data_IF_792600563853
#
_entry.id   IF_792600563853
#
_cell.length_a   1.000
_cell.length_b   1.000
_cell.length_c   1.000
_cell.angle_alpha   90.00
_cell.angle_beta   90.00
_cell.angle_gamma   90.00
#
_symmetry.space_group_name_H-M   'P 1'
#
loop_
_entity.id
_entity.type
_entity.pdbx_description
1 polymer ?
#
# COMPACT_ATOMS: atom_id res chain seq x y z
N UNK A 1 25.38 -12.81 -18.76
CA UNK A 1 24.96 -13.52 -19.76
C UNK A 1 23.60 -13.20 -20.49
N UNK A 2 23.41 -13.56 -21.20
CA UNK A 2 21.54 -12.51 -21.65
C UNK A 2 20.79 -13.53 -21.04
N UNK A 3 19.66 -12.92 -20.82
CA UNK A 3 19.20 -13.57 -19.56
C UNK A 3 18.25 -14.56 -20.29
N UNK A 4 17.87 -15.26 -19.27
CA UNK A 4 17.54 -16.84 -19.72
C UNK A 4 16.01 -16.83 -20.14
N UNK A 5 16.15 -17.08 -21.53
CA UNK A 5 14.58 -17.30 -22.27
C UNK A 5 14.07 -18.58 -21.67
N UNK A 6 12.59 -17.68 -21.75
CA UNK A 6 11.46 -18.47 -20.96
C UNK A 6 10.44 -18.59 -21.55
N UNK A 7 10.20 -20.29 -21.53
CA UNK A 7 9.28 -21.03 -22.16
C UNK A 7 8.07 -20.51 -21.94
N UNK A 8 7.33 -19.97 -22.89
CA UNK A 8 5.79 -19.32 -22.61
C UNK A 8 5.35 -20.54 -21.49
N UNK A 9 4.22 -20.15 -20.64
CA UNK A 9 3.17 -21.42 -19.95
C UNK A 9 2.14 -21.90 -20.73
N UNK A 10 1.96 -23.14 -20.98
CA UNK A 10 0.61 -24.02 -21.60
C UNK A 10 -0.41 -22.97 -21.82
N UNK A 11 -1.23 -23.44 -23.14
CA UNK A 11 -2.40 -23.01 -22.97
C UNK A 11 -3.43 -23.53 -22.29
N UNK A 12 -4.39 -22.71 -21.88
CA UNK A 12 -5.36 -23.01 -20.37
C UNK A 12 -4.62 -22.58 -19.36
N UNK A 13 -3.39 -22.28 -19.19
CA UNK A 13 -2.84 -22.16 -17.89
C UNK A 13 -2.83 -20.43 -17.35
N UNK A 14 -2.61 -20.88 -16.29
CA UNK A 14 -2.91 -19.51 -14.86
C UNK A 14 -1.93 -18.54 -14.81
N UNK A 15 -1.19 -17.57 -14.94
CA UNK A 15 0.13 -16.94 -14.69
C UNK A 15 -0.59 -15.90 -13.39
N UNK A 16 0.31 -16.04 -12.35
CA UNK A 16 -0.36 -15.38 -10.94
C UNK A 16 0.64 -14.47 -10.65
N UNK A 17 0.41 -13.32 -11.39
CA UNK A 17 2.02 -11.94 -10.37
C UNK A 17 2.22 -11.59 -8.96
N UNK A 18 2.53 -11.99 -8.07
CA UNK A 18 2.38 -11.88 -6.39
C UNK A 18 3.34 -10.70 -6.11
N UNK A 19 4.07 -9.62 -7.04
CA UNK A 19 4.91 -8.86 -6.61
C UNK A 19 6.33 -9.13 -5.81
N UNK A 20 6.64 -8.67 -5.11
CA UNK A 20 5.92 -7.86 -4.26
C UNK A 20 5.98 -5.91 -4.75
N UNK A 21 5.19 -5.76 -3.77
CA UNK A 21 5.63 -4.06 -4.10
C UNK A 21 7.09 -3.18 -4.66
N UNK A 22 7.34 -2.31 -5.33
CA UNK A 22 8.18 -1.88 -5.43
C UNK A 22 9.71 -2.48 -6.59
N UNK A 23 8.95 -3.27 -7.20
CA UNK A 23 9.80 -4.02 -7.90
C UNK A 23 9.08 -4.14 -9.74
N UNK A 24 8.33 -2.69 -9.68
CA UNK A 24 8.14 -2.56 -11.29
C UNK A 24 6.63 -3.09 -11.54
N UNK A 25 6.12 -3.52 -9.95
CA UNK A 25 4.44 -4.06 -10.80
C UNK A 25 3.56 -3.26 -11.39
N UNK A 26 3.70 -2.04 -10.79
CA UNK A 26 2.47 -1.20 -11.36
C UNK A 26 2.90 -0.78 -12.74
N UNK A 27 4.01 -0.81 -13.07
CA UNK A 27 4.58 -0.67 -15.15
C UNK A 27 3.61 -1.61 -15.35
N UNK A 28 4.01 -2.86 -15.28
CA UNK A 28 3.58 -3.88 -15.99
C UNK A 28 1.96 -4.45 -15.89
N UNK A 29 1.49 -3.79 -14.45
CA UNK A 29 0.16 -3.59 -14.54
C UNK A 29 -0.94 -2.85 -15.09
N UNK A 30 -0.16 -1.71 -15.55
CA UNK A 30 -1.15 -0.59 -16.18
C UNK A 30 -0.70 -0.77 -17.87
N UNK A 31 1.00 -1.55 -18.36
CA UNK A 31 0.76 -2.32 -19.74
C UNK A 31 -0.13 -3.18 -19.87
N UNK A 32 -0.33 -4.44 -19.45
CA UNK A 32 -1.23 -5.08 -19.10
C UNK A 32 -2.36 -4.96 -19.56
N UNK A 33 -2.92 -4.03 -18.64
CA UNK A 33 -4.18 -3.39 -18.43
C UNK A 33 -4.68 -2.83 -19.92
N UNK A 34 -3.99 -2.00 -20.67
CA UNK A 34 -3.72 -1.22 -21.64
C UNK A 34 -4.15 -1.72 -23.10
N UNK A 35 -2.81 -2.79 -22.92
CA UNK A 35 -2.83 -4.09 -23.89
C UNK A 35 -4.07 -5.27 -24.18
N UNK A 36 -5.34 -4.73 -23.28
CA UNK A 36 -6.16 -5.95 -23.35
C UNK A 36 -6.30 -6.30 -24.55
N UNK A 37 -7.31 -5.76 -25.24
CA UNK A 37 -7.40 -5.98 -26.73
C UNK A 37 -6.64 -6.92 -27.78
N UNK A 38 -4.84 -6.21 -27.74
CA UNK A 38 -4.02 -6.97 -28.31
C UNK A 38 -3.47 -8.31 -27.69
N UNK A 39 -3.48 -8.68 -26.09
CA UNK A 39 -3.26 -9.70 -25.39
C UNK A 39 -4.60 -10.91 -25.93
N UNK A 40 -6.06 -10.21 -26.73
CA UNK A 40 -6.87 -11.23 -26.48
C UNK A 40 -6.34 -11.48 -28.04
N UNK A 41 -6.07 -11.01 -28.92
CA UNK A 41 -5.54 -11.72 -30.05
C UNK A 41 -4.61 -12.83 -30.25
N UNK A 42 -3.60 -12.68 -29.16
CA UNK A 42 -2.67 -14.00 -28.49
C UNK A 42 -3.32 -14.52 -27.88
N UNK A 43 -4.86 -15.01 -27.79
CA UNK A 43 -5.00 -15.59 -26.72
C UNK A 43 -4.72 -15.90 -25.21
N UNK A 44 -4.51 -14.41 -24.88
CA UNK A 44 -4.31 -14.18 -23.40
C UNK A 44 -5.33 -12.91 -22.92
N UNK A 45 -5.62 -13.29 -21.61
CA UNK A 45 -6.71 -12.97 -20.73
C UNK A 45 -6.21 -12.04 -19.38
N UNK A 46 -5.72 -10.67 -19.91
CA UNK A 46 -5.32 -10.02 -18.10
C UNK A 46 -6.69 -9.70 -17.43
N UNK A 47 -7.03 -10.81 -16.67
CA UNK A 47 -8.35 -10.71 -15.65
C UNK A 47 -8.28 -9.33 -14.83
N UNK A 48 -9.65 -8.66 -14.19
CA UNK A 48 -10.11 -7.49 -13.24
C UNK A 48 -10.59 -6.72 -14.32
N UNK A 49 -11.19 -5.32 -13.13
CA UNK A 49 -12.00 -4.50 -13.58
C UNK A 49 -11.27 -3.27 -13.93
N UNK A 50 -9.88 -3.42 -13.36
CA UNK A 50 -8.72 -2.52 -13.30
C UNK A 50 -7.29 -2.37 -13.50
N UNK A 51 -6.16 -1.95 -13.87
CA UNK A 51 -4.90 -2.23 -13.31
C UNK A 51 -4.34 -3.02 -12.20
N UNK A 52 -5.07 -3.21 -11.62
CA UNK A 52 -4.72 -4.27 -9.94
C UNK A 52 -6.16 -4.99 -9.78
N UNK A 53 -6.92 -6.11 -9.32
CA UNK A 53 -7.49 -6.71 -8.66
C UNK A 53 -7.48 -6.58 -7.26
N UNK A 54 -7.29 -5.28 -6.84
CA UNK A 54 -6.78 -5.58 -5.44
C UNK A 54 -7.73 -5.53 -4.73
N UNK A 55 -9.23 -5.96 -4.99
CA UNK A 55 -10.49 -5.92 -3.93
C UNK A 55 -10.72 -7.25 -3.41
N UNK A 56 -10.48 -7.93 -4.66
CA UNK A 56 -10.53 -9.43 -4.55
C UNK A 56 -9.36 -9.71 -3.47
N UNK A 57 -8.10 -9.50 -3.48
CA UNK A 57 -7.18 -9.83 -2.43
C UNK A 57 -7.54 -9.24 -1.35
N UNK A 58 -7.93 -7.95 -1.32
CA UNK A 58 -8.56 -7.64 0.48
C UNK A 58 -9.93 -8.87 0.63
N UNK A 59 -10.75 -8.94 -0.16
CA UNK A 59 -11.55 -9.66 0.39
C UNK A 59 -11.13 -11.20 0.77
N UNK A 60 -9.87 -11.69 0.76
CA UNK A 60 -9.73 -12.57 1.23
C UNK A 60 -8.74 -12.44 2.45
N UNK A 61 -8.98 -11.15 3.19
CA UNK A 61 -8.41 -10.74 3.70
C UNK A 61 -6.71 -10.79 3.76
N UNK A 62 -6.20 -10.69 2.22
CA UNK A 62 -4.37 -10.29 2.79
C UNK A 62 -3.99 -9.17 2.61
N UNK A 63 -3.04 -8.80 3.48
CA UNK A 63 -2.60 -7.37 4.23
C UNK A 63 -2.64 -6.55 3.14
N UNK A 64 -2.72 -5.48 2.96
CA UNK A 64 -2.31 -4.40 1.95
C UNK A 64 -3.32 -3.72 1.91
N UNK A 65 -4.65 -3.49 2.83
CA UNK A 65 -6.19 -2.75 2.50
C UNK A 65 -5.92 -1.56 3.42
N UNK A 66 -6.90 -0.53 2.80
CA UNK A 66 -6.32 0.58 3.73
C UNK A 66 -7.08 0.16 5.02
N UNK A 67 -6.02 1.23 6.50
CA UNK A 67 -6.61 1.14 7.47
C UNK A 67 -8.12 1.69 8.01
N UNK A 68 -9.13 1.27 8.84
CA UNK A 68 -10.05 2.09 9.04
C UNK A 68 -11.18 2.19 8.05
N UNK A 69 -10.73 0.91 7.10
CA UNK A 69 -12.12 0.34 6.38
C UNK A 69 -12.51 -0.77 6.47
N UNK A 70 -14.09 -1.11 6.39
CA UNK A 70 -14.56 -2.75 6.00
C UNK A 70 -13.68 -3.44 5.43
N UNK A 71 -13.36 -4.50 5.26
CA UNK A 71 -13.19 -5.76 4.61
C UNK A 71 -14.07 -5.53 3.38
N UNK A 72 -13.57 -5.79 1.52
CA UNK A 72 -14.43 -6.10 1.28
C UNK A 72 -15.13 -6.96 1.00
N UNK A 73 -16.15 -7.07 0.13
CA UNK A 73 -17.06 -8.28 0.05
C UNK A 73 -16.49 -9.42 -0.80
N UNK A 74 -16.76 -10.27 -0.26
CA UNK A 74 -16.42 -11.58 -1.05
C UNK A 74 -16.78 -11.80 -2.34
N UNK A 75 -17.49 -11.04 -2.87
CA UNK A 75 -18.03 -11.10 -3.81
C UNK A 75 -16.98 -10.75 -5.36
N UNK A 76 -16.01 -9.87 -4.67
CA UNK A 76 -14.66 -9.33 -4.80
C UNK A 76 -14.04 -10.16 -5.52
N UNK A 77 -14.19 -10.95 -4.68
CA UNK A 77 -13.10 -12.78 -5.26
C UNK A 77 -13.89 -13.66 -6.00
N UNK A 78 -15.15 -13.85 -5.85
CA UNK A 78 -15.84 -14.71 -6.45
C UNK A 78 -15.83 -14.47 -7.95
N UNK A 79 -15.98 -12.98 -8.38
CA UNK A 79 -15.81 -12.54 -9.18
C UNK A 79 -14.99 -12.56 -10.58
N UNK A 80 -13.81 -12.35 -9.89
CA UNK A 80 -12.71 -12.69 -10.64
C UNK A 80 -12.08 -13.68 -10.80
N UNK A 81 -12.74 -15.18 -9.79
CA UNK A 81 -12.57 -16.50 -10.38
C UNK A 81 -13.31 -17.13 -10.94
N UNK A 82 -14.75 -16.18 -11.40
CA UNK A 82 -16.12 -17.03 -12.36
C UNK A 82 -14.63 -16.31 -13.63
N UNK A 83 -14.42 -15.16 -14.02
CA UNK A 83 -14.23 -14.32 -15.10
C UNK A 83 -12.77 -15.47 -15.48
N UNK A 84 -11.59 -15.71 -14.65
CA UNK A 84 -10.44 -16.37 -14.49
C UNK A 84 -10.79 -17.98 -15.35
N UNK A 85 -12.68 -18.18 -14.68
CA UNK A 85 -12.98 -19.82 -15.33
C UNK A 85 -13.41 -19.46 -16.80
N UNK A 86 -14.38 -18.27 -16.90
CA UNK A 86 -14.88 -18.12 -17.95
C UNK A 86 -13.81 -17.91 -19.53
N UNK A 87 -12.89 -17.64 -19.29
CA UNK A 87 -11.39 -17.18 -19.91
C UNK A 87 -11.31 -18.79 -21.04
N UNK A 88 -11.59 -19.78 -20.67
CA UNK A 88 -11.51 -20.90 -21.29
C UNK A 88 -10.03 -21.59 -21.46
N UNK A 89 -9.51 -21.75 -22.54
CA UNK A 89 -8.78 -22.28 -23.57
C UNK A 89 -7.42 -21.36 -23.36
N UNK A 90 -7.90 -20.03 -23.26
CA UNK A 90 -7.18 -18.85 -23.28
C UNK A 90 -5.78 -18.68 -21.77
N UNK A 91 -4.74 -18.09 -22.00
CA UNK A 91 -4.02 -18.00 -21.32
C UNK A 91 -4.48 -16.57 -19.71
N UNK A 92 -4.45 -16.89 -18.96
CA UNK A 92 -5.09 -15.59 -17.75
C UNK A 92 -4.02 -15.27 -17.28
N UNK A 93 -3.57 -13.84 -17.20
CA UNK A 93 -2.69 -13.07 -16.20
C UNK A 93 -3.24 -13.03 -15.33
N UNK A 94 -3.09 -12.60 -13.93
CA UNK A 94 -3.50 -12.24 -12.75
C UNK A 94 -2.53 -11.20 -12.23
N UNK A 95 -2.50 -9.89 -11.93
CA UNK A 95 -1.55 -9.49 -11.22
C UNK A 95 -1.82 -8.73 -10.17
N UNK A 96 -1.43 -8.83 -8.73
CA UNK A 96 -2.07 -8.37 -7.28
C UNK A 96 -0.56 -8.77 -6.45
N UNK A 97 -0.24 -7.27 -6.39
CA UNK A 97 1.41 -7.53 -5.46
C UNK A 97 0.93 -7.88 -4.08
N UNK A 98 -0.06 -7.62 -3.69
CA UNK A 98 -0.39 -8.34 -2.33
C UNK A 98 -0.98 -9.41 -2.16
N UNK A 99 -0.67 -10.47 -3.09
CA UNK A 99 -0.74 -11.93 -3.08
C UNK A 99 0.77 -12.24 -2.25
N UNK A 100 1.88 -11.56 -2.94
CA UNK A 100 3.22 -12.09 -1.53
C UNK A 100 2.90 -12.07 -0.37
N UNK A 101 2.13 -11.40 0.24
CA UNK A 101 1.47 -11.18 1.86
C UNK A 101 1.01 -12.44 2.38
N UNK A 102 0.21 -13.24 1.24
CA UNK A 102 -0.72 -14.12 1.87
C UNK A 102 -0.23 -15.31 2.93
N UNK A 103 -1.03 -15.41 3.80
CA UNK A 103 -0.70 -16.44 4.62
C UNK A 103 -0.24 -18.12 3.57
N UNK A 104 -0.12 -19.08 4.24
CA UNK A 104 -0.27 -20.68 3.39
C UNK A 104 -1.86 -20.87 3.47
N UNK A 105 -2.55 -20.32 3.74
CA UNK A 105 -4.00 -21.03 4.04
C UNK A 105 -4.60 -19.72 2.83
N UNK A 106 -3.99 -18.75 2.88
CA UNK A 106 -4.16 -17.86 1.58
C UNK A 106 -4.07 -18.41 0.38
N UNK A 107 -2.81 -18.84 0.22
CA UNK A 107 -1.96 -19.39 -1.08
C UNK A 107 -2.75 -20.19 -1.67
N UNK A 108 -3.36 -21.39 -0.40
CA UNK A 108 -4.27 -22.21 -0.99
C UNK A 108 -5.68 -21.69 -1.48
N UNK A 109 -6.31 -20.76 -0.77
CA UNK A 109 -7.33 -20.48 -1.46
C UNK A 109 -7.17 -19.62 -2.51
N UNK A 110 -5.88 -18.96 -3.22
CA UNK A 110 -5.14 -18.25 -4.65
C UNK A 110 -5.30 -19.12 -5.60
N UNK A 111 -4.91 -20.23 -5.20
CA UNK A 111 -3.81 -21.25 -6.25
C UNK A 111 -5.10 -21.51 -6.44
N UNK A 112 -6.54 -22.75 -5.41
CA UNK A 112 -7.11 -23.20 -5.76
C UNK A 112 -8.62 -22.24 -6.44
N UNK A 113 -8.81 -21.07 -6.35
CA UNK A 113 -9.54 -20.24 -7.01
C UNK A 113 -8.81 -19.95 -8.39
N UNK A 114 -7.98 -19.21 -8.66
CA UNK A 114 -7.27 -19.01 -9.98
C UNK A 114 -6.64 -19.88 -10.92
N UNK A 115 -6.08 -21.12 -10.94
CA UNK A 115 -5.57 -21.78 -11.67
C UNK A 115 -5.92 -23.26 -11.04
N UNK A 116 -5.04 -23.83 -9.85
CA UNK A 116 -5.13 -25.27 -8.80
C UNK A 116 -3.90 -26.02 -9.57
N UNK A 117 -4.06 -26.91 -10.45
CA UNK A 117 -2.84 -27.64 -10.97
C UNK A 117 -2.07 -26.73 -12.20
N UNK A 118 -2.79 -25.67 -12.63
CA UNK A 118 -2.87 -24.58 -14.17
C UNK A 118 -1.95 -23.55 -13.41
N UNK A 119 -1.83 -23.07 -12.33
CA UNK A 119 -0.92 -22.02 -11.69
C UNK A 119 0.14 -22.04 -11.91
N UNK A 120 0.46 -21.08 -12.71
CA UNK A 120 2.49 -20.55 -12.67
C UNK A 120 2.12 -19.10 -12.08
N UNK A 121 3.70 -19.61 -10.85
CA UNK A 121 3.57 -18.30 -9.93
C UNK A 121 4.81 -17.13 -10.53
N UNK A 122 4.55 -15.89 -10.65
CA UNK A 122 6.01 -15.33 -10.84
C UNK A 122 5.62 -14.00 -9.48
N UNK A 123 7.39 -13.86 -9.27
CA UNK A 123 7.54 -12.86 -8.22
C UNK A 123 9.12 -12.36 -8.68
N UNK A 124 8.69 -11.01 -8.08
CA UNK A 124 9.92 -10.56 -8.46
C UNK A 124 10.96 -10.13 -7.44
N UNK A 125 12.23 -10.03 -7.47
CA UNK A 125 13.16 -10.07 -6.41
C UNK A 125 13.90 -8.61 -6.34
N UNK A 126 14.28 -8.23 -5.74
CA UNK A 126 15.01 -6.41 -6.21
C UNK A 126 16.16 -6.31 -4.76
N UNK A 127 16.96 -5.75 -4.89
CA UNK A 127 18.31 -5.61 -4.27
C UNK A 127 17.65 -4.47 -2.71
N UNK A 128 18.29 -4.56 -1.66
CA UNK A 128 17.74 -4.15 -0.85
C UNK A 128 17.77 -3.14 -0.35
N UNK A 129 19.22 -2.56 -0.67
CA UNK A 129 19.61 -1.04 -0.36
C UNK A 129 18.90 0.17 -1.63
N UNK A 130 18.55 -0.29 -2.62
CA UNK A 130 17.62 0.18 -3.69
C UNK A 130 15.73 0.26 -3.31
N UNK A 131 15.15 -0.86 -2.58
CA UNK A 131 14.48 -1.01 -1.73
C UNK A 131 13.89 -0.24 -0.64
N UNK A 132 14.80 -0.58 0.57
CA UNK A 132 14.61 0.46 1.49
C UNK A 132 14.17 1.69 1.87
N UNK A 133 15.41 2.17 1.51
CA UNK A 133 15.02 3.89 1.03
C UNK A 133 13.65 4.43 0.51
N UNK A 134 13.50 3.89 -1.15
CA UNK A 134 12.03 3.66 -1.75
C UNK A 134 10.76 3.33 -0.74
N UNK A 135 11.06 2.31 -0.19
CA UNK A 135 9.87 1.55 1.00
C UNK A 135 9.62 2.89 2.10
N UNK A 136 10.54 3.24 2.41
CA UNK A 136 10.36 4.33 3.52
C UNK A 136 9.90 5.68 2.95
N UNK A 137 10.22 5.86 2.01
CA UNK A 137 9.42 7.25 1.02
C UNK A 137 8.05 6.39 1.41
N UNK A 138 7.87 6.27 0.93
CA UNK A 138 6.26 5.26 0.35
C UNK A 138 5.22 5.33 2.07
N UNK A 139 6.18 4.73 3.34
CA UNK A 139 6.12 5.09 4.59
C UNK A 139 5.43 6.73 4.93
N UNK A 140 6.29 7.54 3.86
CA UNK A 140 6.60 8.90 4.13
C UNK A 140 5.41 9.50 3.83
N UNK A 141 5.09 9.23 2.53
CA UNK A 141 3.60 9.55 1.68
C UNK A 141 2.53 9.04 2.02
N UNK A 142 2.60 7.97 3.07
CA UNK A 142 1.12 7.66 3.75
C UNK A 142 1.34 8.06 5.46
N UNK A 143 2.26 8.89 5.86
CA UNK A 143 1.96 9.53 7.12
C UNK A 143 3.35 8.98 8.38
N UNK A 144 3.93 8.28 7.75
CA UNK A 144 5.35 8.30 8.57
C UNK A 144 5.98 9.26 8.89
N UNK A 145 6.19 9.04 10.52
CA UNK A 145 6.92 10.32 11.41
C UNK A 145 8.34 10.46 11.48
N UNK A 146 8.45 8.85 11.53
CA UNK A 146 10.25 8.71 11.92
C UNK A 146 11.29 8.98 10.64
N UNK A 147 12.17 9.57 11.21
CA UNK A 147 13.07 9.18 10.05
C UNK A 147 13.70 8.27 9.42
N UNK A 148 14.98 8.39 8.51
CA UNK A 148 15.46 7.24 7.67
C UNK A 148 16.00 6.28 8.26
N UNK A 149 16.50 6.54 9.72
CA UNK A 149 17.30 5.80 10.75
C UNK A 149 16.76 5.28 11.59
N UNK A 150 15.88 5.94 12.43
CA UNK A 150 15.00 5.28 13.27
C UNK A 150 13.85 4.56 12.47
N UNK A 151 13.83 4.68 11.65
CA UNK A 151 12.57 3.41 10.95
C UNK A 151 13.81 1.95 10.26
N UNK A 152 14.80 2.38 9.97
CA UNK A 152 15.99 1.15 9.80
C UNK A 152 16.28 0.29 11.22
N UNK A 153 16.57 1.17 11.93
CA UNK A 153 16.47 0.89 13.49
C UNK A 153 15.85 -0.79 13.36
N UNK A 154 14.39 -0.29 12.95
CA UNK A 154 13.02 -1.14 13.49
C UNK A 154 13.08 -2.39 12.76
N UNK A 155 13.43 -1.79 11.01
CA UNK A 155 13.14 -2.89 9.89
C UNK A 155 14.21 -4.18 9.88
N UNK A 156 15.53 -3.71 10.51
CA UNK A 156 16.78 -4.16 9.97
C UNK A 156 17.16 -5.18 11.13
N UNK A 157 16.09 -4.61 12.64
CA UNK A 157 16.56 -5.55 13.80
C UNK A 157 16.19 -7.29 13.37
N UNK A 158 16.92 -7.71 14.11
CA UNK A 158 16.14 -9.42 14.35
C UNK A 158 14.26 -9.65 14.43
N UNK A 159 13.59 -10.27 13.92
CA UNK A 159 12.56 -10.34 14.02
C UNK A 159 11.47 -9.85 14.69
N UNK A 160 10.66 -8.65 14.47
CA UNK A 160 9.94 -7.98 15.21
C UNK A 160 7.95 -7.60 14.53
N UNK A 161 7.88 -8.05 15.94
CA UNK A 161 6.27 -7.63 15.40
C UNK A 161 5.66 -6.54 15.56
N UNK A 162 6.48 -5.12 15.32
CA UNK A 162 6.06 -4.25 14.59
C UNK A 162 5.76 -3.56 13.51
N UNK A 163 4.70 -3.24 13.28
CA UNK A 163 4.33 -2.64 12.08
C UNK A 163 5.00 -2.68 11.18
N UNK A 164 5.83 -1.37 11.10
CA UNK A 164 6.70 -1.42 9.84
C UNK A 164 8.04 -2.87 9.23
N UNK A 165 8.51 -3.24 10.71
CA UNK A 165 8.67 -4.60 10.07
C UNK A 165 8.35 -5.41 9.50
N UNK A 166 6.64 -5.78 9.87
CA UNK A 166 5.96 -7.18 9.49
C UNK A 166 5.78 -6.26 7.83
N UNK A 167 4.84 -4.84 7.42
CA UNK A 167 5.30 -3.74 6.43
C UNK A 167 6.20 -4.10 5.58
N UNK A 168 7.16 -4.27 5.95
CA UNK A 168 8.64 -4.63 4.58
C UNK A 168 8.61 -6.43 4.62
N UNK A 169 8.95 -6.99 5.77
CA UNK A 169 9.27 -8.07 5.40
C UNK A 169 8.27 -9.39 4.76
N UNK A 170 6.53 -9.29 5.19
CA UNK A 170 5.97 -9.99 4.98
C UNK A 170 5.80 -10.37 2.96
N UNK A 171 6.22 -9.23 2.93
CA UNK A 171 6.13 -9.57 1.10
C UNK A 171 8.13 -9.21 0.64
N UNK A 172 9.02 -9.17 1.37
CA UNK A 172 9.88 -9.09 0.77
C UNK A 172 11.42 -10.08 1.64
N UNK A 173 11.02 -10.53 2.75
CA UNK A 173 11.26 -11.64 3.01
C UNK A 173 11.30 -12.77 1.42
N UNK A 174 12.41 -13.02 0.81
CA UNK A 174 11.99 -13.60 -0.59
C UNK A 174 11.91 -14.91 -0.25
N UNK A 175 13.00 -15.57 0.54
CA UNK A 175 12.83 -16.92 0.57
C UNK A 175 11.34 -17.82 1.20
N UNK A 176 11.49 -16.72 2.39
CA UNK A 176 10.16 -17.35 3.11
C UNK A 176 8.52 -17.15 1.93
N UNK A 177 8.89 -16.47 1.63
CA UNK A 177 7.68 -16.17 0.05
C UNK A 177 7.62 -17.28 -0.88
N UNK A 178 9.13 -17.42 -1.69
CA UNK A 178 8.89 -18.62 -2.37
C UNK A 178 8.64 -20.12 -1.84
N UNK A 179 9.08 -20.18 -0.71
CA UNK A 179 8.69 -21.35 -0.23
C UNK A 179 7.31 -22.23 0.54
N UNK A 180 6.91 -20.56 0.96
CA UNK A 180 5.18 -20.78 0.63
C UNK A 180 4.31 -20.84 -0.60
N UNK A 181 4.96 -20.07 -1.65
CA UNK A 181 4.41 -20.52 -2.82
C UNK A 181 4.59 -21.98 -3.16
N UNK A 182 5.71 -22.44 -3.61
CA UNK A 182 5.88 -23.66 -4.37
C UNK A 182 5.84 -24.83 -3.88
N UNK A 183 5.36 -24.71 -2.36
CA UNK A 183 4.83 -25.91 -1.65
C UNK A 183 3.23 -25.81 -1.98
N UNK A 184 2.65 -24.87 -2.55
CA UNK A 184 1.16 -25.12 -3.48
C UNK A 184 1.35 -25.49 -4.78
N UNK A 185 2.26 -24.92 -5.51
CA UNK A 185 2.28 -24.80 -6.97
C UNK A 185 3.37 -25.75 -7.41
N UNK A 186 4.02 -26.52 -6.88
CA UNK A 186 5.29 -26.91 -7.36
C UNK A 186 6.35 -25.69 -7.45
N UNK A 187 7.55 -26.36 -7.33
CA UNK A 187 8.94 -25.69 -8.12
C UNK A 187 9.10 -25.29 -9.51
N UNK A 188 8.95 -25.96 -10.08
CA UNK A 188 8.53 -26.24 -12.16
C UNK A 188 7.30 -24.54 -11.88
N UNK A 189 6.36 -24.61 -11.13
CA UNK A 189 5.61 -23.97 -11.73
C UNK A 189 5.77 -22.16 -10.78
N UNK A 190 6.86 -21.98 -10.40
CA UNK A 190 7.36 -20.73 -9.55
C UNK A 190 8.35 -20.13 -10.61
N UNK A 191 8.44 -18.62 -10.97
CA UNK A 191 9.52 -18.03 -11.99
C UNK A 191 10.31 -16.67 -10.87
N UNK A 192 10.87 -17.02 -10.53
CA UNK A 192 11.68 -15.60 -10.13
C UNK A 192 12.23 -14.76 -10.19
N UNK A 193 11.91 -13.17 -10.72
CA UNK A 193 12.59 -12.56 -12.08
C UNK A 193 13.53 -11.97 -11.04
N UNK A 194 14.77 -11.56 -11.20
CA UNK A 194 15.80 -10.23 -10.71
C UNK A 194 15.82 -9.31 -10.91
N UNK A 195 15.44 -8.38 -10.61
CA UNK A 195 15.14 -6.97 -10.88
C UNK A 195 16.52 -6.42 -11.13
N UNK A 196 16.74 -5.95 -12.47
CA UNK A 196 17.98 -5.04 -12.84
C UNK A 196 17.43 -3.43 -13.20
N UNK A 197 18.55 -2.71 -12.32
CA UNK A 197 17.86 -1.56 -12.83
C UNK A 197 18.46 -0.95 -14.34
N UNK A 198 19.59 -1.14 -14.67
CA UNK A 198 19.85 -1.25 -15.92
C UNK A 198 18.89 -1.65 -16.81
N UNK A 199 18.59 -2.73 -16.95
CA UNK A 199 17.84 -3.12 -18.05
C UNK A 199 16.58 -3.27 -17.28
N UNK A 200 15.91 -1.84 -17.46
CA UNK A 200 13.92 -1.81 -17.46
C UNK A 200 12.84 -2.68 -18.28
N UNK A 201 13.50 -3.40 -19.09
CA UNK A 201 12.72 -4.71 -20.44
C UNK A 201 13.15 -6.03 -20.08
N UNK A 202 13.84 -6.17 -18.84
CA UNK A 202 13.50 -7.41 -18.11
C UNK A 202 12.80 -7.88 -17.84
N UNK A 203 11.30 -7.13 -17.10
CA UNK A 203 10.28 -7.56 -16.71
C UNK A 203 9.44 -7.37 -17.75
N UNK A 204 8.91 -6.26 -18.46
CA UNK A 204 7.95 -6.75 -19.75
C UNK A 204 8.48 -7.56 -20.70
N UNK A 205 9.52 -8.23 -20.85
CA UNK A 205 10.43 -9.45 -21.94
C UNK A 205 10.06 -10.57 -21.42
N UNK A 206 10.02 -10.59 -20.13
CA UNK A 206 9.57 -11.95 -18.89
C UNK A 206 8.66 -11.99 -18.58
N UNK A 207 7.38 -10.98 -19.37
CA UNK A 207 6.20 -11.52 -19.00
C UNK A 207 6.03 -11.85 -20.87
N UNK A 208 5.79 -10.98 -21.19
CA UNK A 208 6.07 -11.41 -23.05
C UNK A 208 6.18 -12.63 -23.22
N UNK A 209 7.58 -13.29 -23.11
CA UNK A 209 8.07 -15.10 -22.85
C UNK A 209 6.81 -15.75 -22.08
N UNK A 210 6.53 -15.73 -21.08
CA UNK A 210 6.11 -16.85 -19.94
C UNK A 210 4.27 -16.68 -20.81
N UNK A 211 4.21 -15.56 -21.25
CA UNK A 211 2.55 -15.57 -21.95
C UNK A 211 2.86 -16.21 -23.43
N UNK A 212 3.47 -16.03 -24.09
CA UNK A 212 3.72 -16.07 -25.05
C UNK A 212 3.83 -15.18 -26.42
N UNK A 213 3.35 -14.05 -26.22
CA UNK A 213 3.08 -12.89 -26.92
C UNK A 213 4.64 -12.07 -27.53
N UNK A 214 4.56 -11.59 -28.75
CA UNK A 214 5.34 -11.04 -29.04
C UNK A 214 6.66 -9.82 -28.62
N UNK A 215 7.61 -9.80 -28.64
CA UNK A 215 8.42 -8.95 -28.17
C UNK A 215 8.33 -7.39 -28.27
N UNK A 216 8.15 -6.66 -27.18
CA UNK A 216 7.53 -5.57 -27.03
C UNK A 216 6.33 -4.83 -27.48
N UNK A 217 5.29 -5.76 -26.97
CA UNK A 217 3.47 -5.49 -26.82
C UNK A 217 3.60 -4.89 -25.61
N UNK A 218 4.23 -5.53 -24.33
CA UNK A 218 4.48 -4.93 -23.44
C UNK A 218 5.17 -3.66 -22.90
N UNK A 219 5.45 -2.78 -24.12
CA UNK A 219 6.64 -1.62 -23.50
C UNK A 219 5.85 -0.65 -22.56
N UNK A 220 7.26 -0.42 -21.48
CA UNK A 220 6.70 0.69 -20.45
C UNK A 220 6.48 1.82 -20.88
N UNK A 221 5.30 2.41 -21.04
CA UNK A 221 5.03 3.91 -21.32
C UNK A 221 5.34 4.83 -19.78
N UNK A 222 6.92 5.75 -19.89
CA UNK A 222 7.03 6.61 -19.01
C UNK A 222 6.15 7.61 -18.43
N UNK A 223 4.94 7.32 -17.74
CA UNK A 223 4.51 8.43 -17.44
C UNK A 223 4.83 9.45 -16.31
N UNK A 224 5.07 10.27 -17.13
CA UNK A 224 5.76 11.32 -16.29
C UNK A 224 5.29 12.09 -14.62
N UNK A 225 4.30 11.84 -14.50
CA UNK A 225 2.60 11.60 -13.43
C UNK A 225 3.53 10.83 -12.57
N UNK A 226 4.29 9.95 -12.18
CA UNK A 226 4.42 9.11 -11.59
C UNK A 226 6.04 8.96 -10.73
N UNK A 227 6.52 10.15 -11.32
CA UNK A 227 8.22 10.38 -10.35
C UNK A 227 8.30 10.49 -9.26
N UNK A 228 9.46 9.46 -8.43
CA UNK A 228 9.65 9.22 -7.40
C UNK A 228 9.86 10.99 -6.67
N UNK A 229 9.75 11.35 -5.41
CA UNK A 229 10.35 12.05 -4.40
C UNK A 229 11.97 12.10 -4.79
N UNK A 230 12.19 13.90 -4.12
CA UNK A 230 14.05 13.64 -3.93
C UNK A 230 14.04 13.01 -2.33
N UNK A 231 14.96 12.90 -1.73
CA UNK A 231 15.07 13.22 -0.40
C UNK A 231 14.33 14.66 0.18
N UNK A 232 15.07 15.65 0.00
CA UNK A 232 13.96 17.20 0.83
C UNK A 232 13.01 17.11 -0.09
N UNK A 233 12.16 16.93 -1.17
CA UNK A 233 10.79 16.71 -0.78
C UNK A 233 10.44 15.63 -0.45
N UNK A 234 10.85 14.38 -0.01
CA UNK A 234 10.13 13.48 1.18
C UNK A 234 10.28 13.84 2.83
N UNK A 235 11.25 14.26 3.53
CA UNK A 235 11.63 14.95 4.44
C UNK A 235 10.19 16.32 4.33
N UNK A 236 10.55 16.96 3.64
CA UNK A 236 9.31 18.23 4.00
C UNK A 236 8.13 17.46 4.13
N UNK A 237 7.66 16.62 3.16
CA UNK A 237 6.39 15.58 3.46
C UNK A 237 6.54 14.89 4.90
N UNK A 238 7.65 14.47 5.65
CA UNK A 238 7.90 14.25 6.95
C UNK A 238 7.51 14.97 7.74
N UNK A 239 8.45 16.52 7.63
CA UNK A 239 7.76 17.27 8.61
C UNK A 239 6.20 18.02 8.63
N UNK A 240 5.56 17.87 7.62
CA UNK A 240 4.04 17.80 7.79
C UNK A 240 3.43 17.08 8.23
N UNK A 241 4.34 15.57 8.29
CA UNK A 241 3.50 14.60 8.86
C UNK A 241 3.48 14.57 10.77
N UNK A 242 4.59 15.10 10.99
CA UNK A 242 4.90 15.36 12.54
C UNK A 242 4.33 16.73 12.80
N UNK A 243 4.38 17.54 11.91
CA UNK A 243 3.71 19.06 12.30
C UNK A 243 1.66 18.73 12.29
N UNK A 244 1.23 17.69 11.28
CA UNK A 244 -0.15 17.41 11.27
C UNK A 244 -0.56 16.69 12.28
N UNK A 245 0.28 16.02 13.29
CA UNK A 245 -0.02 14.98 13.76
C UNK A 245 0.19 15.28 15.34
N UNK A 246 1.31 16.43 15.81
CA UNK A 246 1.53 17.17 16.48
C UNK A 246 0.21 18.40 17.46
N UNK A 247 -0.41 19.11 15.60
CA UNK A 247 -1.54 19.60 16.00
C UNK A 247 -2.63 19.07 15.92
N UNK A 248 -2.67 17.63 16.17
CA UNK A 248 -4.17 16.70 16.35
C UNK A 248 -4.77 16.63 15.29
N UNK A 249 -4.35 17.22 13.98
CA UNK A 249 -5.32 17.21 12.60
C UNK A 249 -5.66 15.28 12.81
N UNK A 250 -7.19 15.24 12.14
CA UNK A 250 -8.15 14.37 12.01
C UNK A 250 -7.34 13.50 10.55
N UNK A 251 -6.93 12.18 10.52
CA UNK A 251 -6.85 11.44 9.76
C UNK A 251 -7.28 11.35 8.05
N UNK A 252 -8.86 12.22 8.14
CA UNK A 252 -9.16 12.31 6.80
C UNK A 252 -8.82 13.88 6.25
N UNK A 253 -8.34 14.92 7.20
CA UNK A 253 -7.68 15.88 7.05
C UNK A 253 -6.60 15.85 6.67
N UNK A 254 -5.52 15.21 7.59
CA UNK A 254 -4.24 15.06 7.13
C UNK A 254 -3.69 13.99 5.28
N UNK A 255 -5.04 13.36 5.21
CA UNK A 255 -4.50 12.60 4.03
C UNK A 255 -5.32 13.88 2.86
N UNK A 256 -6.20 14.23 3.15
CA UNK A 256 -6.63 15.40 1.73
C UNK A 256 -5.51 16.52 1.74
N UNK A 257 -4.94 17.04 2.23
CA UNK A 257 -4.07 17.96 2.44
C UNK A 257 -2.29 17.41 2.15
N UNK A 258 -2.08 16.73 2.82
CA UNK A 258 -0.71 16.24 2.82
C UNK A 258 -0.04 15.15 1.16
N UNK A 259 -1.25 14.22 1.89
CA UNK A 259 -1.02 12.75 0.16
C UNK A 259 -1.54 12.86 -0.63
N UNK A 260 -2.75 13.67 -0.37
CA UNK A 260 -3.95 13.78 -1.97
C UNK A 260 -3.44 15.42 -2.58
N UNK A 261 -2.72 16.39 -1.88
CA UNK A 261 -2.04 17.29 -2.74
C UNK A 261 -0.92 17.95 -2.49
N UNK A 262 0.01 17.97 -1.33
CA UNK A 262 1.68 18.08 -1.50
C UNK A 262 2.27 17.13 -2.16
N UNK A 263 1.91 16.07 -1.71
CA UNK A 263 2.41 14.76 -2.44
C UNK A 263 2.53 14.72 -4.40
N UNK A 264 0.66 15.42 -4.48
CA UNK A 264 0.32 15.59 -5.66
C UNK A 264 1.20 16.32 -6.41
N UNK A 265 1.29 17.27 -5.72
CA UNK A 265 2.34 18.42 -6.30
C UNK A 265 3.78 18.48 -6.40
N UNK A 266 4.11 17.91 -5.62
CA UNK A 266 6.00 17.70 -5.83
C UNK A 266 5.74 16.59 -7.00
N UNK A 267 5.36 15.61 -7.40
CA UNK A 267 5.30 14.79 -8.18
C UNK A 267 5.27 15.70 -9.90
N UNK A 268 4.53 16.15 -9.83
CA UNK A 268 3.88 17.39 -11.13
C UNK A 268 5.33 18.86 -11.04
N UNK A 269 5.82 19.15 -10.13
CA UNK A 269 7.12 19.69 -10.02
C UNK A 269 7.91 19.06 -10.88
N UNK A 270 8.85 19.82 -11.58
CA UNK A 270 10.15 19.07 -12.31
C UNK A 270 11.16 18.46 -11.61
N UNK A 271 12.15 17.86 -11.94
CA UNK A 271 12.78 17.30 -10.81
C UNK A 271 13.70 18.40 -10.53
N UNK A 272 14.22 18.36 -8.55
CA UNK A 272 15.03 19.38 -8.38
C UNK A 272 16.67 19.29 -9.19
N UNK A 273 17.44 20.16 -9.64
CA UNK A 273 18.41 19.58 -10.22
C UNK A 273 19.68 19.42 -9.56
N UNK A 274 19.51 19.86 -8.21
CA UNK A 274 20.59 19.50 -7.12
C UNK A 274 19.36 18.60 -5.90
N UNK A 275 20.01 17.41 -5.34
CA UNK A 275 19.73 16.64 -4.09
C UNK A 275 19.30 15.11 -4.74
N UNK A 276 19.59 14.31 -3.63
CA UNK A 276 20.17 13.13 -3.84
C UNK A 276 18.60 12.71 -3.73
N UNK A 277 18.25 11.16 -4.87
CA UNK A 277 16.97 10.85 -4.95
C UNK A 277 16.75 10.22 -4.03
N UNK A 278 17.58 9.62 -2.95
CA UNK A 278 16.96 8.65 -1.85
C UNK A 278 17.86 9.51 -0.72
N UNK A 279 17.59 8.84 0.85
CA UNK A 279 18.31 9.18 1.95
C UNK A 279 19.75 7.94 1.72
N UNK A 280 21.01 8.41 2.20
CA UNK A 280 22.09 7.18 2.30
C UNK A 280 21.89 6.45 3.08
N UNK A 281 22.07 4.86 3.24
CA UNK A 281 22.25 4.11 4.48
C UNK A 281 23.69 5.04 5.35
N UNK A 282 23.17 4.68 6.49
CA UNK A 282 24.26 4.69 7.37
C UNK A 282 24.83 3.28 7.31
N UNK A 283 26.45 3.37 7.90
CA UNK A 283 27.18 2.07 7.58
C UNK A 283 26.85 1.00 8.43
N UNK A 284 26.27 1.57 9.56
CA UNK A 284 25.44 -0.25 9.99
C UNK A 284 24.38 -0.10 9.34
N UNK A 285 23.29 0.26 8.80
CA UNK A 285 22.53 -0.29 8.06
C UNK A 285 22.89 -0.97 7.40
N UNK A 286 23.91 -0.45 5.85
CA UNK A 286 24.59 -0.67 4.71
C UNK A 286 25.32 -2.23 5.33
N UNK A 287 25.96 -2.28 6.46
CA UNK A 287 26.65 -3.65 6.46
C UNK A 287 25.78 -5.05 7.26
N UNK A 288 24.15 -4.50 7.81
CA UNK A 288 23.28 -5.29 7.82
C UNK A 288 22.90 -5.80 6.75
N UNK A 289 22.68 -4.69 5.46
CA UNK A 289 21.59 -4.94 4.70
C UNK A 289 22.72 -6.18 3.81
N UNK A 290 24.14 -5.97 4.09
CA UNK A 290 24.81 -6.42 3.54
C UNK A 290 24.52 -8.04 3.35
N UNK A 291 24.72 -8.43 4.90
CA UNK A 291 24.66 -9.43 5.75
C UNK A 291 23.39 -10.09 4.72
N UNK A 292 22.36 -9.60 4.86
CA UNK A 292 20.72 -10.20 4.61
C UNK A 292 21.09 -10.14 2.92
N UNK A 293 21.34 -9.58 2.61
CA UNK A 293 21.70 -10.21 0.65
C UNK A 293 22.17 -11.13 0.42
N UNK A 294 23.35 -11.17 1.05
CA UNK A 294 24.42 -12.29 1.12
C UNK A 294 23.75 -13.58 1.45
N UNK A 295 23.28 -14.02 2.32
CA UNK A 295 22.07 -14.73 2.41
C UNK A 295 21.12 -14.97 1.97
N UNK A 296 20.15 -14.22 1.61
CA UNK A 296 19.43 -14.54 0.83
C UNK A 296 19.71 -14.47 -0.67
N UNK A 297 20.85 -14.40 -1.24
CA UNK A 297 21.29 -15.03 -2.49
C UNK A 297 21.61 -16.86 -2.23
N UNK A 298 22.33 -16.66 -1.13
CA UNK A 298 22.73 -18.45 -0.81
C UNK A 298 21.20 -19.32 -1.02
N UNK A 299 20.49 -18.91 0.30
CA UNK A 299 19.06 -19.72 0.29
C UNK A 299 18.49 -19.95 -0.98
N UNK A 300 18.64 -18.53 -1.74
CA UNK A 300 17.72 -18.94 -3.23
C UNK A 300 18.47 -19.43 -4.45
N UNK A 301 19.88 -19.66 -4.44
CA UNK A 301 21.01 -20.19 -5.14
C UNK A 301 20.06 -21.99 -4.74
N UNK A 302 19.89 -22.41 -3.01
CA UNK A 302 19.52 -23.67 -2.92
C UNK A 302 18.48 -24.14 -3.46
N UNK A 303 17.38 -23.22 -3.80
CA UNK A 303 16.19 -23.61 -4.39
C UNK A 303 16.29 -23.76 -5.62
N UNK A 304 15.65 -25.22 -5.91
CA UNK A 304 15.20 -25.55 -7.33
C UNK A 304 13.93 -25.53 -7.90
N UNK A 305 14.77 -23.66 -8.73
CA UNK A 305 13.11 -23.02 -8.90
C UNK A 305 13.58 -22.28 -10.20
N UNK A 306 12.92 -21.88 -10.93
CA UNK A 306 12.74 -21.08 -12.48
C UNK A 306 13.57 -19.62 -12.15
N UNK A 307 14.85 -18.95 -12.19
CA UNK A 307 15.19 -17.75 -11.89
C UNK A 307 15.71 -17.31 -12.83
N UNK A 308 15.24 -15.83 -13.85
CA UNK A 308 15.42 -15.26 -14.36
C UNK A 308 16.52 -13.94 -14.00
N UNK A 309 17.45 -13.38 -14.80
CA UNK A 309 18.50 -12.58 -14.17
C UNK A 309 19.67 -13.20 -13.94
N UNK A 310 20.37 -12.99 -12.47
CA UNK A 310 21.33 -13.06 -12.28
C UNK A 310 20.63 -12.80 -10.52
N UNK A 311 21.18 -13.87 -9.83
CA UNK A 311 21.06 -13.44 -8.36
C UNK A 311 22.05 -12.77 -7.53
N UNK A 312 23.55 -12.94 -7.91
CA UNK A 312 24.23 -11.77 -7.47
C UNK A 312 24.53 -10.32 -7.79
N UNK A 313 22.88 -10.19 -8.39
CA UNK A 313 22.44 -8.57 -8.62
C UNK A 313 21.29 -8.47 -7.42
N UNK A 314 21.10 -9.18 -6.52
CA UNK A 314 20.65 -9.43 -5.23
C UNK A 314 21.59 -9.12 -4.24
N UNK A 315 23.25 -8.97 -4.20
CA UNK A 315 24.39 -8.84 -3.24
C UNK A 315 24.26 -7.00 -3.29
N UNK A 316 24.93 -6.14 -2.39
CA UNK A 316 25.11 -5.04 -2.62
C UNK A 316 26.54 -4.91 -2.84
N UNK A 317 26.92 -4.04 -4.24
CA UNK A 317 27.66 -3.71 -4.27
C UNK A 317 28.82 -3.24 -3.52
N UNK A 318 30.10 -3.46 -3.70
CA UNK A 318 31.66 -2.51 -2.67
C UNK A 318 31.50 -1.13 -2.44
N UNK A 319 31.49 -0.54 -4.02
CA UNK A 319 31.68 0.69 -4.10
C UNK A 319 30.32 1.67 -4.66
N UNK A 320 29.35 1.71 -3.34
CA UNK A 320 28.04 1.92 -3.18
C UNK A 320 28.48 3.38 -2.76
N UNK A 321 29.80 3.89 -2.27
CA UNK A 321 30.10 5.16 -2.10
C UNK A 321 31.11 5.81 -2.92
N UNK A 322 30.90 5.58 -4.38
CA UNK A 322 31.97 6.79 -5.04
C UNK A 322 31.20 8.34 -5.05
N UNK A 323 30.25 8.46 -4.40
CA UNK A 323 29.64 10.00 -4.20
C UNK A 323 29.77 9.90 -2.47
N UNK A 324 30.43 10.64 -1.68
CA UNK A 324 30.23 11.07 -0.18
C UNK A 324 29.03 10.91 -0.31
N UNK A 325 28.42 10.38 0.57
CA UNK A 325 26.83 10.78 1.13
C UNK A 325 26.72 11.87 2.20
N UNK A 326 26.47 12.94 1.45
CA UNK A 326 26.12 14.39 2.16
C UNK A 326 25.21 13.45 3.35
N UNK A 327 25.81 13.91 4.30
CA UNK A 327 24.72 13.48 5.61
C UNK A 327 23.66 13.95 5.93
N UNK A 328 23.97 15.69 5.41
CA UNK A 328 22.83 16.51 5.63
C UNK A 328 21.89 16.00 4.66
N UNK A 329 20.34 16.08 5.30
CA UNK A 329 19.63 16.20 4.15
C UNK A 329 19.39 17.96 3.15
N UNK A 330 19.80 17.66 1.36
CA UNK A 330 20.10 18.75 1.14
C UNK A 330 18.48 19.41 1.63
N UNK A 331 18.58 20.86 1.13
CA UNK A 331 17.46 21.87 1.86
C UNK A 331 16.92 22.16 0.18
N UNK A 332 15.78 22.78 0.84
CA UNK A 332 14.24 22.64 -0.30
C UNK A 332 14.66 23.94 -0.83
N UNK A 333 14.17 24.27 -2.47
CA UNK A 333 14.06 25.82 -3.02
C UNK A 333 13.19 26.11 -2.65
N UNK A 334 13.44 27.58 -2.23
CA UNK A 334 12.28 28.51 -2.09
C UNK A 334 10.90 28.59 -2.78
N UNK A 335 10.98 28.15 -4.02
CA UNK A 335 10.08 28.00 -5.41
C UNK A 335 9.26 26.95 -4.68
N UNK A 336 9.74 25.54 -4.82
CA UNK A 336 9.29 24.02 -3.98
C UNK A 336 8.40 24.33 -3.54
N UNK A 337 8.71 25.02 -2.28
CA UNK A 337 8.33 25.26 -0.73
C UNK A 337 6.63 26.02 -1.09
N UNK A 338 7.23 27.36 -1.82
CA UNK A 338 6.23 28.05 -2.06
C UNK A 338 4.69 27.41 -2.93
N UNK A 339 5.41 26.63 -3.65
CA UNK A 339 4.01 26.25 -4.57
C UNK A 339 3.69 24.86 -3.74
N UNK A 340 4.40 24.18 -3.13
CA UNK A 340 3.27 23.67 -2.00
C UNK A 340 2.38 24.01 -1.03
N UNK A 341 2.94 25.39 -0.76
CA UNK A 341 2.04 26.15 0.21
C UNK A 341 1.00 26.57 -0.37
N UNK A 342 1.11 27.05 -1.72
CA UNK A 342 -0.01 27.56 -2.73
C UNK A 342 -1.11 26.48 -2.92
N UNK A 343 -0.25 25.37 -3.31
CA UNK A 343 -1.35 23.94 -3.32
C UNK A 343 -2.16 24.09 -1.98
N UNK A 344 -2.34 23.81 -0.72
CA UNK A 344 -2.92 23.77 0.60
C UNK A 344 -3.40 24.79 0.84
N UNK A 345 -3.30 26.03 0.46
CA UNK A 345 -4.05 27.22 0.25
C UNK A 345 -5.19 27.51 -0.88
N UNK A 346 -4.79 26.51 -1.83
CA UNK A 346 -6.03 26.37 -3.07
C UNK A 346 -7.15 25.19 -2.56
N UNK A 347 -6.48 24.28 -2.40
CA UNK A 347 -7.37 23.28 -1.49
C UNK A 347 -8.11 23.60 -0.15
N UNK A 348 -7.53 24.17 0.55
CA UNK A 348 -8.61 24.92 1.48
C UNK A 348 -9.17 26.00 1.17
N UNK A 349 -8.90 26.97 0.16
CA UNK A 349 -10.09 27.79 -0.74
C UNK A 349 -11.36 26.93 -1.11
N UNK A 350 -11.00 26.06 -2.17
CA UNK A 350 -11.93 25.14 -3.08
C UNK A 350 -12.68 24.28 -1.95
N UNK A 351 -12.08 24.23 -0.61
CA UNK A 351 -13.56 23.36 -0.05
C UNK A 351 -14.11 24.53 1.27
N UNK A 352 -13.45 25.42 1.71
CA UNK A 352 -14.30 26.69 2.29
C UNK A 352 -15.43 26.91 1.17
N UNK A 353 -15.23 27.57 -0.23
CA UNK A 353 -16.08 27.83 -1.14
C UNK A 353 -17.12 26.53 -1.28
N UNK A 354 -16.79 25.36 -0.99
CA UNK A 354 -17.79 24.14 -1.24
C UNK A 354 -18.48 24.60 -0.05
N UNK A 355 -18.16 24.51 1.17
CA UNK A 355 -18.68 24.00 2.47
C UNK A 355 -19.81 25.22 2.31
N UNK A 356 -19.33 26.86 2.29
CA UNK A 356 -20.39 27.82 1.85
C UNK A 356 -21.40 27.42 0.42
N UNK A 357 -21.23 27.14 -0.27
CA UNK A 357 -22.47 26.96 -1.27
C UNK A 357 -23.34 25.88 -0.71
N UNK A 358 -22.48 24.74 0.04
CA UNK A 358 -23.32 23.69 0.90
C UNK A 358 -24.41 24.14 1.84
N UNK A 359 -24.19 25.44 2.70
CA UNK A 359 -24.86 26.13 3.62
C UNK A 359 -26.06 27.12 3.11
N UNK A 360 -25.48 27.42 2.41
CA UNK A 360 -26.47 28.33 1.31
C UNK A 360 -27.45 27.84 0.50
N UNK A 361 -27.39 26.20 0.00
CA UNK A 361 -28.17 25.56 -0.66
C UNK A 361 -29.23 25.02 0.64
N UNK A 362 -28.27 24.98 2.04
CA UNK A 362 -29.17 23.81 3.15
C UNK A 362 -30.42 24.77 3.89
N UNK A 363 -29.88 26.43 3.95
CA UNK A 363 -30.99 27.51 3.81
C UNK A 363 -31.95 27.47 2.94
N UNK A 364 -31.60 27.75 1.59
CA UNK A 364 -32.75 27.54 0.56
C UNK A 364 -34.12 26.48 0.66
N UNK A 365 -33.26 24.93 1.10
CA UNK A 365 -34.04 24.22 1.23
C UNK A 365 -34.86 24.28 2.87
N UNK A 366 -34.40 24.77 3.72
CA UNK A 366 -35.13 25.29 4.98
C UNK A 366 -36.25 25.87 4.39
N UNK A 367 -36.01 27.32 4.29
CA UNK A 367 -37.00 28.33 3.85
C UNK A 367 -38.15 27.86 2.95
N UNK A 368 -37.35 27.15 1.62
CA UNK A 368 -38.28 26.37 0.82
C UNK A 368 -39.26 25.40 1.58
N UNK A 369 -38.82 24.52 2.37
CA UNK A 369 -39.73 23.60 3.13
C UNK A 369 -40.70 24.27 4.17
N UNK A 370 -40.13 25.33 4.91
CA UNK A 370 -40.98 26.50 5.62
C UNK A 370 -42.21 27.17 5.16
N UNK A 371 -42.26 27.82 3.48
CA UNK A 371 -43.30 28.15 2.95
C UNK A 371 -44.25 26.87 2.35
N UNK A 372 -43.56 25.89 2.05
CA UNK A 372 -44.60 24.90 2.05
C UNK A 372 -45.48 24.28 2.71
N UNK A 373 -45.01 24.27 4.39
CA UNK A 373 -45.61 23.91 5.32
C UNK A 373 -46.47 24.82 6.22
N UNK A 374 -46.51 25.97 5.58
CA UNK A 374 -47.35 27.41 6.10
C UNK A 374 -48.59 27.09 5.10
N UNK A 375 -48.24 26.93 3.53
CA UNK A 375 -49.87 26.85 2.59
C UNK A 375 -50.33 26.06 2.94
N UNK A 376 -50.01 24.44 3.83
CA UNK A 376 -50.76 23.20 4.09
C UNK A 376 -51.81 23.42 5.70
N UNK A 377 -50.86 24.61 6.11
CA UNK A 377 -51.41 25.12 7.61
C UNK A 377 -52.89 26.20 7.26
N UNK A 378 -53.15 26.47 5.73
CA UNK A 378 -54.24 27.75 5.73
C UNK A 378 -55.65 27.21 5.26
N UNK A 379 -55.78 26.47 5.70
CA UNK A 379 -57.84 25.58 5.58
C UNK A 379 -58.18 26.33 6.71
N UNK A 380 -59.01 27.14 7.53
CA UNK A 380 -59.47 27.37 7.61
C UNK A 380 -60.83 26.75 7.96
N UNK A 381 -61.33 25.94 9.33
CA UNK A 381 -62.59 26.05 9.83
C UNK A 381 -63.75 27.49 9.74
N UNK A 382 -64.42 27.06 9.71
CA UNK A 382 -66.09 27.96 9.83
C UNK A 382 -66.36 28.56 11.10
N UNK A 383 -66.74 29.74 11.32
CA UNK A 383 -67.24 30.13 12.78
C UNK A 383 -68.16 29.54 13.57
N UNK A 384 -68.39 29.28 14.64
CA UNK A 384 -69.60 28.94 15.49
C UNK A 384 -69.25 29.57 17.21
N UNK A 385 -70.62 29.86 17.66
CA UNK A 385 -70.42 30.66 18.75
C UNK A 385 -69.63 30.48 20.29
N UNK A 386 -69.55 31.49 21.03
CA UNK A 386 -69.24 31.39 22.18
C UNK A 386 -70.71 31.09 23.06
N UNK A 387 -70.47 29.95 24.48
CA UNK A 387 -69.91 31.24 25.48
C UNK A 387 -69.05 30.57 26.47
N UNK A 388 -68.21 31.83 27.36
CA UNK A 388 -68.47 31.80 28.52
C UNK A 388 -66.84 31.61 29.34
N UNK A 389 -66.72 32.12 30.76
CA UNK A 389 -65.78 32.16 31.04
C UNK A 389 -65.12 31.31 32.42
N UNK A 390 -63.45 31.47 32.42
CA UNK A 390 -63.39 31.09 33.76
C UNK A 390 -61.52 31.42 33.51
N UNK A 391 -61.49 32.29 34.33
CA UNK A 391 -59.91 32.45 35.37
C UNK A 391 -59.03 32.20 34.50
N UNK A 392 -57.88 33.20 34.36
CA UNK A 392 -56.35 33.00 34.26
C UNK A 392 -55.52 32.62 35.20
N UNK A 393 -54.36 32.19 35.84
CA UNK A 393 -53.47 33.22 36.31
C UNK A 393 -51.83 32.92 35.18
N UNK A 394 -51.46 34.25 34.84
CA UNK A 394 -49.27 34.03 35.11
C UNK A 394 -48.63 34.16 33.99
N UNK A 395 -48.02 35.00 33.47
CA UNK A 395 -46.68 34.79 32.57
C UNK A 395 -45.57 33.89 33.15
N UNK A 396 -45.54 33.24 32.30
CA UNK A 396 -43.74 32.41 32.83
C UNK A 396 -42.56 33.04 31.60
N UNK A 397 -41.49 32.68 32.10
CA UNK A 397 -40.13 33.45 31.26
C UNK A 397 -39.59 32.53 30.82
N UNK A 398 -39.28 32.77 29.37
CA UNK A 398 -38.41 31.91 28.81
C UNK A 398 -36.67 31.34 29.37
N UNK A 399 -36.20 30.62 28.51
CA UNK A 399 -35.53 29.87 29.18
C UNK A 399 -33.95 30.22 29.30
N UNK A 400 -32.62 29.94 30.53
CA UNK A 400 -31.32 30.87 30.38
C UNK A 400 -30.84 29.31 29.64
N UNK A 401 -29.42 29.13 29.48
CA UNK A 401 -28.83 28.71 28.15
C UNK A 401 -28.04 27.87 29.10
N UNK A 402 -27.91 26.48 28.48
CA UNK A 402 -27.29 25.36 28.01
C UNK A 402 -26.15 24.84 29.87
N UNK A 403 -26.60 24.10 29.84
CA UNK A 403 -25.38 22.24 30.03
C UNK A 403 -24.98 21.76 29.33
N UNK A 404 -23.33 21.04 28.62
CA UNK A 404 -22.90 19.97 28.24
C UNK A 404 -22.84 18.71 29.21
N UNK A 405 -23.09 17.72 28.34
CA UNK A 405 -22.99 16.22 29.26
C UNK A 405 -21.33 16.37 29.55
N UNK A 406 -20.87 15.37 30.68
CA UNK A 406 -19.76 15.28 30.89
C UNK A 406 -18.98 13.57 29.44
N UNK A 407 -17.88 13.63 29.78
CA UNK A 407 -17.03 12.37 28.87
C UNK A 407 -17.40 11.44 29.81
N UNK A 408 -17.55 10.41 29.08
CA UNK A 408 -17.44 8.98 29.95
C UNK A 408 -16.10 8.36 29.90
N UNK A 409 -16.16 7.92 30.89
CA UNK A 409 -14.55 7.13 31.68
C UNK A 409 -14.32 5.84 30.74
N UNK A 410 -12.87 4.97 30.57
CA UNK A 410 -12.29 4.60 29.51
C UNK A 410 -12.91 2.95 30.41
N UNK A 411 -12.46 1.83 29.90
CA UNK A 411 -12.67 0.14 30.19
C UNK A 411 -11.16 0.40 31.17
N UNK A 412 -11.12 -0.75 31.92
CA UNK A 412 -9.74 -1.06 33.03
C UNK A 412 -9.04 -2.11 32.15
N UNK A 413 -7.87 -2.18 32.18
CA UNK A 413 -7.12 -2.68 31.54
C UNK A 413 -6.93 -4.19 31.96
N UNK A 414 -6.68 -5.42 30.97
CA UNK A 414 -6.53 -6.54 30.91
C UNK A 414 -5.22 -7.06 32.10
N UNK A 415 -6.05 -8.44 33.13
CA UNK A 415 -4.81 -8.13 34.57
C UNK A 415 -3.67 -9.03 34.11
N UNK A 416 -2.55 -8.61 34.25
CA UNK A 416 -1.20 -9.41 34.24
C UNK A 416 -0.85 -10.67 34.91
N UNK A 417 -0.99 -11.86 33.61
CA UNK A 417 -0.52 -13.00 34.37
C UNK A 417 1.05 -13.29 35.05
N UNK A 418 0.71 -13.70 36.28
CA UNK A 418 1.79 -14.23 37.22
C UNK A 418 2.64 -15.44 36.47
N UNK A 419 3.93 -14.74 36.50
CA UNK A 419 5.14 -16.03 35.97
C UNK A 419 5.29 -16.76 37.08
N UNK A 420 5.68 -17.87 37.63
CA UNK A 420 6.56 -18.11 39.09
C UNK A 420 8.11 -18.20 38.90
N UNK A 421 8.50 -17.36 39.21
CA UNK A 421 9.97 -17.38 39.70
C UNK A 421 10.56 -18.17 40.96
N UNK A 422 11.41 -19.38 40.58
CA UNK A 422 12.30 -19.52 41.43
C UNK A 422 12.11 -20.75 42.20
N UNK A 423 13.47 -21.70 41.88
CA UNK A 423 13.50 -22.76 43.24
C UNK A 423 15.21 -23.36 42.43
N UNK A 424 16.34 -22.66 42.62
CA UNK A 424 17.61 -22.84 42.83
C UNK A 424 17.47 -23.84 44.35
N UNK A 425 18.30 -25.01 44.76
CA UNK A 425 19.85 -25.53 44.67
C UNK A 425 19.72 -26.80 44.50
N UNK A 426 20.55 -27.97 44.37
CA UNK A 426 21.98 -27.95 43.86
C UNK A 426 22.46 -29.51 43.73
N UNK A 427 24.01 -29.49 43.07
CA UNK A 427 24.53 -30.49 43.55
C UNK A 427 25.45 -31.31 42.46
N UNK A 428 27.09 -31.65 42.88
CA UNK A 428 27.66 -32.30 42.16
C UNK A 428 27.98 -32.64 40.56
N UNK A 429 29.55 -31.69 40.42
CA UNK A 429 30.18 -32.45 39.53
C UNK A 429 30.28 -33.83 39.47
N UNK A 430 30.43 -34.98 38.43
CA UNK A 430 31.28 -35.83 38.36
C UNK A 430 31.98 -36.12 36.96
N UNK A 431 33.35 -36.26 36.70
CA UNK A 431 34.28 -36.89 35.87
C UNK A 431 33.85 -38.48 35.89
N UNK A 432 33.78 -38.86 35.18
CA UNK A 432 34.59 -40.32 34.60
C UNK A 432 34.67 -40.44 32.96
N UNK A 433 35.68 -41.22 32.63
CA UNK A 433 36.56 -41.33 30.81
C UNK A 433 35.67 -43.02 30.84
N UNK A 434 35.30 -42.57 29.75
CA UNK A 434 36.15 -43.52 28.13
C UNK A 434 35.88 -43.34 27.42
#
# INVERSE_FOLDING_TARGET
MPASDVSAIPEAARLIHIGPHKTGSTAIQVSLHKAREDLAEHGVHYAGDRARPRLAGWALGIAGGPSGRPAPSMEHWHALVREVEQSGSQRVCVSNEDFGRATPEQVEQVVAGLGSRSAHVVAVARRLDLFLPSQWQERVKAGQVKSFEEWLEIVLAPESKAWEWTNVWRAHEVETMVRRWIAEVGNDNFTLIVSDDTDRDLLPRTFEQLLGLPEGLLALHPDRSNRGLSWNEVELVRSLNMASRDAGWPPEVHAAFVKDRVVRTLRSLPRPEFGARTPPLPEWALDRVRELSDTRVVSLAELDIRVVGDLELLRVPASVHDDEPSVDCPPISVEVAARTIESVISEANKRQKAAQKAAQKRVQKAVKKAAHGATESSAAPEPTELPGPTAAPGPTEPPGPMAAPAPTAPPPAPAAATSPTGRAVDGARRVVQR
#
